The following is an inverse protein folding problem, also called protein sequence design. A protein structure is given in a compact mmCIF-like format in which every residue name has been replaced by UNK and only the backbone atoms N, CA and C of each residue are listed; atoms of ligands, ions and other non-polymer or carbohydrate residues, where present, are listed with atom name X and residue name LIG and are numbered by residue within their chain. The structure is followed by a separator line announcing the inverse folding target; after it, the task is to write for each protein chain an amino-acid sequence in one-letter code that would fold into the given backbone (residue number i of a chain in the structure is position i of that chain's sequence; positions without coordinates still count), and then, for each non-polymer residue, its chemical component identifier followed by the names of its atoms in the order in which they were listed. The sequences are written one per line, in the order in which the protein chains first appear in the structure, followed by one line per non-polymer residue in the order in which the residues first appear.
data_IF_485216324681
#
_entry.id   IF_485216324681
#
_cell.length_a   1.000
_cell.length_b   1.000
_cell.length_c   1.000
_cell.angle_alpha   90.00
_cell.angle_beta   90.00
_cell.angle_gamma   90.00
#
_symmetry.space_group_name_H-M   'P 1'
#
loop_
_entity.id
_entity.type
_entity.pdbx_description
1 polymer ?
#
# COMPACT_ATOMS: atom_id res chain seq x y z
N UNK A 1 -13.93 -19.62 21.83
CA UNK A 1 -12.85 -18.91 21.82
C UNK A 1 -12.17 -18.42 20.14
N UNK A 2 -11.74 -17.34 19.50
CA UNK A 2 -11.71 -17.83 17.97
C UNK A 2 -10.07 -17.06 17.81
N UNK A 3 -9.43 -16.41 19.10
CA UNK A 3 -8.21 -15.97 19.62
C UNK A 3 -7.55 -15.76 20.63
N UNK A 4 -6.89 -14.81 20.72
CA UNK A 4 -6.14 -14.18 21.89
C UNK A 4 -5.35 -13.09 21.50
N UNK A 5 -5.32 -12.01 22.34
CA UNK A 5 -4.63 -11.15 22.08
C UNK A 5 -3.27 -11.59 23.24
N UNK A 6 -2.09 -11.00 22.63
CA UNK A 6 -0.42 -11.23 23.30
C UNK A 6 0.13 -9.61 23.47
N UNK A 7 1.19 -9.41 24.01
CA UNK A 7 2.00 -8.62 23.72
C UNK A 7 3.08 -9.08 22.78
N UNK A 8 3.92 -7.57 22.21
CA UNK A 8 4.72 -7.89 21.02
C UNK A 8 6.28 -8.54 21.84
N UNK A 9 6.26 -8.84 23.25
CA UNK A 9 7.52 -9.49 24.34
C UNK A 9 6.86 -9.43 25.58
N UNK A 10 7.32 -9.88 25.93
CA UNK A 10 7.60 -10.29 28.01
C UNK A 10 8.47 -10.16 28.97
N UNK A 11 8.68 -9.03 29.35
CA UNK A 11 9.88 -8.81 29.73
C UNK A 11 10.88 -8.18 28.92
N UNK A 12 11.94 -9.45 28.63
CA UNK A 12 13.28 -8.81 27.58
C UNK A 12 13.26 -10.18 26.88
N UNK A 13 11.83 -11.13 26.74
CA UNK A 13 12.16 -12.00 25.59
C UNK A 13 10.77 -11.93 24.75
N UNK A 14 11.46 -11.76 23.65
CA UNK A 14 10.66 -11.71 22.34
C UNK A 14 10.09 -12.97 21.80
N UNK A 15 9.15 -12.71 20.75
CA UNK A 15 8.46 -13.94 20.38
C UNK A 15 9.35 -15.04 19.92
N UNK A 16 10.17 -14.88 19.59
CA UNK A 16 11.43 -15.97 19.28
C UNK A 16 11.55 -16.74 20.29
N UNK A 17 11.66 -16.18 21.35
CA UNK A 17 12.06 -16.73 22.90
C UNK A 17 11.32 -18.29 23.02
N UNK A 18 11.80 -19.75 23.27
CA UNK A 18 11.52 -21.03 23.57
C UNK A 18 10.62 -21.21 24.51
N UNK A 19 10.95 -20.19 25.32
CA UNK A 19 9.46 -20.66 26.52
C UNK A 19 7.97 -20.28 25.99
N UNK A 20 7.81 -19.82 24.42
CA UNK A 20 6.59 -19.36 23.98
C UNK A 20 6.02 -20.83 23.08
N UNK A 21 7.26 -21.61 23.06
CA UNK A 21 6.82 -23.16 22.00
C UNK A 21 5.82 -23.80 22.47
N UNK A 22 5.17 -23.80 23.44
CA UNK A 22 4.31 -25.11 24.07
C UNK A 22 2.95 -24.30 23.84
N UNK A 23 2.84 -22.24 24.01
CA UNK A 23 1.50 -21.69 23.85
C UNK A 23 1.50 -21.81 22.28
N UNK A 24 2.49 -21.76 21.35
CA UNK A 24 2.34 -21.69 20.10
C UNK A 24 2.15 -23.69 19.29
N UNK A 25 2.50 -24.59 20.13
CA UNK A 25 1.83 -25.53 19.79
C UNK A 25 0.37 -25.93 19.84
N UNK A 26 0.06 -25.26 21.22
CA UNK A 26 -1.46 -25.85 21.84
C UNK A 26 -2.03 -24.31 20.63
N UNK A 27 -1.83 -23.48 20.21
CA UNK A 27 -2.41 -22.38 19.75
C UNK A 27 -2.56 -23.11 18.23
N UNK A 28 -1.81 -23.93 17.67
CA UNK A 28 -1.76 -24.27 16.27
C UNK A 28 -2.77 -25.16 16.26
N UNK A 29 -2.66 -26.39 17.53
CA UNK A 29 -3.41 -27.34 17.40
C UNK A 29 -5.49 -26.91 17.70
N UNK A 30 -5.24 -26.00 18.00
CA UNK A 30 -6.91 -25.38 18.28
C UNK A 30 -7.25 -24.39 16.88
N UNK A 31 -6.14 -23.95 16.19
CA UNK A 31 -6.47 -23.07 14.97
C UNK A 31 -7.10 -21.96 15.43
N UNK A 32 -6.36 -21.61 16.30
CA UNK A 32 -6.62 -20.33 17.09
C UNK A 32 -5.42 -18.74 16.58
N UNK A 33 -6.02 -17.75 16.49
CA UNK A 33 -5.05 -16.33 16.01
C UNK A 33 -4.62 -15.83 17.20
N UNK A 34 -3.57 -15.99 17.24
CA UNK A 34 -3.07 -14.77 17.95
C UNK A 34 -2.81 -13.35 17.44
N UNK A 35 -3.42 -12.21 18.03
CA UNK A 35 -3.34 -11.19 17.85
C UNK A 35 -2.35 -10.14 18.51
N UNK A 36 -0.99 -9.91 18.05
CA UNK A 36 -0.12 -9.55 18.88
C UNK A 36 0.05 -7.71 18.97
N UNK A 37 -0.76 -7.02 19.55
CA UNK A 37 -0.04 -5.91 20.15
C UNK A 37 0.56 -5.01 20.73
N UNK A 38 1.81 -4.01 20.50
CA UNK A 38 2.70 -4.17 20.82
C UNK A 38 2.68 -3.13 21.96
N UNK A 39 3.39 -3.25 22.59
CA UNK A 39 3.23 -2.90 24.30
C UNK A 39 4.32 -3.02 25.04
N UNK A 40 4.64 -1.33 26.19
CA UNK A 40 5.86 -1.36 26.60
C UNK A 40 7.41 -1.27 26.18
N UNK A 41 7.20 -0.25 24.87
CA UNK A 41 8.10 0.23 23.97
C UNK A 41 9.32 0.70 24.31
N UNK A 42 10.16 -0.02 23.94
CA UNK A 42 12.08 0.94 24.44
C UNK A 42 11.60 2.04 24.65
N UNK A 43 11.96 3.34 25.60
CA UNK A 43 11.97 4.27 25.49
C UNK A 43 13.54 4.90 24.92
N UNK A 44 14.48 4.47 24.24
CA UNK A 44 15.61 5.08 23.68
C UNK A 44 16.16 5.58 24.77
N UNK A 45 16.85 5.37 25.58
CA UNK A 45 17.21 6.38 26.66
C UNK A 45 16.64 7.66 26.92
N UNK A 46 15.36 7.66 26.85
CA UNK A 46 14.29 9.06 27.05
C UNK A 46 14.00 10.07 25.63
N UNK A 47 14.76 9.23 24.40
CA UNK A 47 14.29 9.98 23.45
C UNK A 47 13.36 9.94 22.79
N UNK A 48 12.36 9.01 23.27
CA UNK A 48 10.56 8.73 22.85
C UNK A 48 10.00 9.32 24.18
N UNK A 49 10.24 10.44 25.25
CA UNK A 49 9.66 11.15 26.53
C UNK A 49 8.45 12.37 25.96
N UNK A 50 8.65 12.96 24.78
CA UNK A 50 8.23 14.00 24.24
C UNK A 50 7.29 13.46 22.92
N UNK A 51 6.42 14.63 22.52
CA UNK A 51 5.57 14.77 21.25
C UNK A 51 4.74 12.94 21.47
N UNK A 52 4.59 12.82 22.26
CA UNK A 52 3.58 11.40 22.28
C UNK A 52 4.12 10.41 21.39
N UNK A 53 5.90 10.81 21.48
CA UNK A 53 6.77 9.79 20.43
C UNK A 53 6.43 7.94 20.56
N UNK A 54 6.34 7.57 22.15
CA UNK A 54 5.93 6.08 22.22
C UNK A 54 4.94 5.58 21.24
N UNK A 55 3.84 6.67 20.68
CA UNK A 55 2.52 5.92 20.23
C UNK A 55 2.96 5.99 19.18
N UNK A 56 3.45 6.93 19.08
CA UNK A 56 4.12 7.50 17.35
C UNK A 56 4.77 7.12 16.63
N UNK A 57 6.01 6.71 17.39
CA UNK A 57 7.43 5.76 16.76
C UNK A 57 7.49 4.53 17.45
N UNK A 58 7.63 4.86 18.76
CA UNK A 58 7.84 3.47 19.99
C UNK A 58 6.96 2.36 18.83
N UNK A 59 5.18 2.27 19.03
CA UNK A 59 4.60 1.61 18.95
C UNK A 59 4.85 0.64 17.51
N UNK A 60 5.19 1.01 16.30
CA UNK A 60 5.03 0.68 14.99
C UNK A 60 6.78 0.47 14.93
N UNK A 61 7.42 0.73 15.68
CA UNK A 61 8.89 -0.03 15.66
C UNK A 61 8.60 -1.18 16.01
N UNK A 62 7.86 -1.34 17.39
CA UNK A 62 8.06 -2.66 18.33
C UNK A 62 6.99 -3.30 17.46
N UNK A 63 6.11 -3.28 16.84
CA UNK A 63 5.87 -3.95 16.47
C UNK A 63 6.49 -4.73 15.10
N UNK A 64 7.25 -3.24 14.29
CA UNK A 64 8.29 -4.12 12.97
C UNK A 64 9.52 -4.89 14.11
N UNK A 65 9.58 -4.95 14.77
CA UNK A 65 10.67 -5.85 16.40
C UNK A 65 9.83 -7.36 15.76
N UNK A 66 8.58 -7.13 16.57
CA UNK A 66 8.14 -8.49 16.80
C UNK A 66 7.63 -9.14 15.56
N UNK A 67 7.78 -8.72 14.43
CA UNK A 67 7.63 -9.56 13.33
C UNK A 67 8.49 -10.31 12.82
N UNK A 68 9.77 -9.53 13.08
CA UNK A 68 11.16 -10.02 12.53
C UNK A 68 11.16 -10.85 13.12
N UNK A 69 11.46 -10.95 14.64
CA UNK A 69 11.71 -12.29 15.44
C UNK A 69 10.57 -13.53 14.96
N UNK A 70 9.05 -13.15 15.06
CA UNK A 70 8.85 -14.13 14.25
C UNK A 70 9.13 -14.72 13.12
N UNK A 71 9.47 -14.10 11.72
CA UNK A 71 10.07 -14.33 10.62
C UNK A 71 11.46 -14.80 10.74
N UNK A 72 12.20 -14.40 11.97
CA UNK A 72 13.80 -15.06 12.18
C UNK A 72 14.00 -15.76 12.52
N UNK A 73 12.55 -16.34 13.50
CA UNK A 73 13.33 -17.25 14.70
C UNK A 73 12.89 -18.42 14.65
N UNK A 74 12.17 -18.63 13.62
CA UNK A 74 12.01 -20.40 12.98
C UNK A 74 10.72 -20.50 13.82
N UNK A 75 9.72 -19.85 13.82
CA UNK A 75 8.98 -20.03 14.77
C UNK A 75 7.34 -19.90 13.70
N UNK A 76 7.55 -19.49 12.45
CA UNK A 76 6.19 -20.34 11.51
C UNK A 76 7.06 -21.71 10.62
N UNK A 77 8.18 -21.67 11.02
CA UNK A 77 8.86 -23.23 10.00
C UNK A 77 8.22 -24.42 11.05
N UNK A 78 8.63 -24.31 12.16
CA UNK A 78 8.39 -24.93 13.43
C UNK A 78 6.51 -25.28 13.36
N UNK A 79 6.07 -24.05 13.22
CA UNK A 79 4.46 -24.41 13.59
C UNK A 79 3.82 -23.69 12.32
N UNK A 80 3.68 -24.44 11.30
CA UNK A 80 3.40 -23.64 9.85
C UNK A 80 1.71 -23.86 9.86
N UNK A 81 1.29 -24.03 10.83
CA UNK A 81 -0.97 -23.63 10.60
C UNK A 81 -0.98 -22.60 11.76
N UNK A 82 0.24 -21.80 12.73
CA UNK A 82 -0.06 -21.22 13.42
C UNK A 82 -0.74 -19.71 12.79
N UNK A 83 -1.00 -18.83 13.35
CA UNK A 83 -1.34 -17.71 12.56
C UNK A 83 -1.32 -16.30 13.60
N UNK A 84 -0.99 -15.44 12.86
CA UNK A 84 -0.68 -14.26 13.80
C UNK A 84 -1.33 -13.11 12.66
N UNK A 85 -1.82 -12.73 13.95
CA UNK A 85 -2.01 -10.91 13.27
C UNK A 85 -1.57 -9.87 13.60
N UNK A 86 -1.12 -9.08 13.46
CA UNK A 86 -0.42 -7.78 13.86
C UNK A 86 -1.17 -6.39 13.68
N UNK A 87 -0.97 -6.07 15.04
CA UNK A 87 -2.18 -4.55 14.98
C UNK A 87 -1.10 -3.55 14.63
N UNK A 88 -2.05 -2.30 14.54
CA UNK A 88 -1.55 -0.81 13.52
C UNK A 88 -1.34 -1.54 12.28
N UNK A 89 -2.00 -1.86 11.31
CA UNK A 89 -1.03 -2.44 10.29
C UNK A 89 0.18 -3.31 9.91
N UNK A 90 0.68 -3.34 11.13
CA UNK A 90 2.14 -4.39 10.99
C UNK A 90 2.92 -3.09 11.38
N UNK A 91 2.67 -2.43 11.59
CA UNK A 91 3.48 -1.02 12.48
C UNK A 91 4.68 -0.56 11.19
N UNK A 92 5.88 -0.66 11.54
CA UNK A 92 7.05 -0.29 10.36
C UNK A 92 7.08 -1.33 9.20
N UNK A 93 6.73 -2.33 9.42
CA UNK A 93 7.14 -3.39 8.96
C UNK A 93 7.01 -3.45 7.70
N UNK A 94 6.09 -3.12 7.13
CA UNK A 94 5.61 -3.18 5.51
C UNK A 94 6.52 -1.96 4.76
N UNK A 95 7.32 -1.19 5.49
CA UNK A 95 7.86 0.06 4.92
C UNK A 95 9.23 -0.41 4.95
N UNK A 96 9.75 -1.09 5.70
CA UNK A 96 11.14 -1.62 6.13
C UNK A 96 11.10 -2.99 5.12
N UNK A 97 10.02 -4.05 4.89
CA UNK A 97 10.21 -5.39 4.48
C UNK A 97 11.47 -5.48 3.58
N UNK A 98 11.63 -4.53 2.67
CA UNK A 98 12.77 -4.72 1.19
C UNK A 98 13.90 -4.51 2.08
N UNK A 99 14.23 -3.61 3.41
CA UNK A 99 15.25 -3.52 3.80
C UNK A 99 15.91 -4.77 4.60
N UNK A 100 14.98 -5.36 5.06
CA UNK A 100 14.92 -6.54 6.08
C UNK A 100 15.14 -7.87 5.47
N UNK A 101 14.65 -8.38 4.04
CA UNK A 101 14.90 -8.72 3.20
C UNK A 101 16.33 -9.08 2.43
N UNK A 102 16.65 -7.89 2.16
CA UNK A 102 17.92 -7.92 1.70
C UNK A 102 19.07 -7.43 2.81
N UNK A 103 18.54 -7.50 3.92
CA UNK A 103 19.43 -7.53 5.40
C UNK A 103 19.80 -8.73 5.76
N UNK A 104 18.77 -10.11 5.47
CA UNK A 104 18.96 -11.80 5.71
C UNK A 104 20.11 -11.61 4.60
N UNK A 105 19.82 -11.76 3.29
CA UNK A 105 20.66 -12.03 1.97
C UNK A 105 22.30 -11.19 2.16
N UNK A 106 22.31 -10.43 2.84
CA UNK A 106 24.14 -9.82 2.66
C UNK A 106 24.66 -10.12 3.95
N UNK A 107 23.87 -10.78 4.82
CA UNK A 107 24.52 -10.92 6.31
C UNK A 107 23.47 -12.06 7.15
N UNK A 108 23.74 -13.07 6.08
CA UNK A 108 22.90 -14.48 6.35
C UNK A 108 23.65 -14.72 7.96
N UNK A 109 25.39 -14.73 7.90
CA UNK A 109 25.87 -15.03 8.97
C UNK A 109 25.30 -14.22 10.59
N UNK A 110 24.21 -12.91 10.57
CA UNK A 110 23.91 -12.48 11.30
C UNK A 110 22.19 -12.70 11.28
N UNK A 111 21.30 -12.99 10.30
CA UNK A 111 20.03 -12.52 10.48
C UNK A 111 19.61 -14.42 9.95
N UNK A 112 20.20 -15.32 9.92
CA UNK A 112 19.87 -16.94 9.60
C UNK A 112 20.12 -17.45 10.24
N UNK A 113 20.22 -16.66 11.81
CA UNK A 113 20.48 -17.55 12.96
C UNK A 113 20.11 -19.23 13.21
N UNK A 114 18.63 -18.70 12.95
CA UNK A 114 17.79 -19.86 13.70
C UNK A 114 16.70 -19.90 12.81
N UNK A 115 16.06 -19.25 11.76
CA UNK A 115 15.72 -19.55 10.44
C UNK A 115 16.46 -19.30 9.66
N UNK A 116 16.86 -20.84 8.62
CA UNK A 116 17.23 -20.68 6.96
C UNK A 116 16.18 -20.06 6.25
N UNK A 117 15.24 -20.39 6.11
CA UNK A 117 13.88 -19.51 5.20
C UNK A 117 14.08 -18.23 5.01
N UNK A 118 14.28 -17.17 3.83
CA UNK A 118 14.31 -16.03 3.87
C UNK A 118 12.88 -15.17 4.19
N UNK A 119 13.01 -14.18 5.13
CA UNK A 119 11.91 -13.44 5.75
C UNK A 119 10.19 -13.54 4.92
N UNK A 120 11.12 -13.01 3.59
CA UNK A 120 10.07 -12.75 2.35
C UNK A 120 9.34 -13.89 1.39
N UNK A 121 9.94 -15.02 2.22
CA UNK A 121 8.84 -16.34 1.92
C UNK A 121 8.11 -16.28 3.03
N UNK A 122 7.91 -16.11 4.18
CA UNK A 122 7.31 -16.48 5.55
C UNK A 122 6.66 -15.28 5.70
N UNK A 123 6.37 -13.67 5.19
CA UNK A 123 5.87 -13.02 5.82
C UNK A 123 4.41 -12.72 4.74
N UNK A 124 4.25 -13.33 3.83
CA UNK A 124 3.14 -14.11 3.38
C UNK A 124 1.93 -14.28 4.30
N UNK A 125 2.69 -14.96 5.47
CA UNK A 125 1.71 -15.75 6.39
C UNK A 125 0.89 -15.14 7.16
N UNK A 126 1.65 -13.91 7.22
CA UNK A 126 0.95 -12.68 8.83
C UNK A 126 -0.02 -12.05 8.26
N UNK A 127 -0.75 -11.68 9.07
CA UNK A 127 -2.04 -11.35 9.02
C UNK A 127 -2.16 -9.59 9.93
N UNK A 128 -2.30 -8.43 9.38
CA UNK A 128 -2.50 -7.51 9.84
C UNK A 128 -3.85 -6.62 9.66
N UNK A 129 -4.51 -5.61 10.91
CA UNK A 129 -5.48 -5.09 11.02
C UNK A 129 -5.59 -3.81 10.14
N UNK A 130 -4.67 -3.70 8.94
CA UNK A 130 -4.95 -2.45 8.25
C UNK A 130 -3.97 -3.15 6.68
N UNK A 131 -3.42 -3.67 6.49
CA UNK A 131 -2.40 -3.95 5.45
C UNK A 131 -2.24 -5.70 4.63
N UNK A 132 -2.44 -6.06 3.36
CA UNK A 132 -2.59 -7.12 2.59
C UNK A 132 -2.41 -8.14 3.55
N UNK A 133 -3.81 -8.97 3.26
CA UNK A 133 -4.23 -9.78 4.43
C UNK A 133 -5.23 -9.18 5.73
N UNK A 134 -5.94 -8.53 5.23
CA UNK A 134 -6.53 -7.30 6.36
C UNK A 134 -7.73 -7.98 7.03
N UNK A 135 -7.81 -7.36 8.22
CA UNK A 135 -9.10 -7.79 8.85
C UNK A 135 -9.16 -5.91 9.14
N UNK A 136 -10.28 -5.39 9.26
CA UNK A 136 -10.79 -3.91 9.87
C UNK A 136 -10.83 -3.95 11.42
N UNK A 137 -9.96 -3.19 11.64
CA UNK A 137 -9.36 -2.83 13.31
C UNK A 137 -9.10 -0.92 13.22
N UNK A 138 -9.83 -1.12 14.39
CA UNK A 138 -10.02 0.77 14.67
C UNK A 138 -9.62 1.30 15.75
N UNK A 139 -8.85 0.19 16.39
CA UNK A 139 -8.35 0.71 17.97
C UNK A 139 -9.16 1.46 18.74
N UNK A 140 -10.42 0.93 18.48
CA UNK A 140 -11.58 1.88 19.76
C UNK A 140 -11.22 1.05 20.62
N UNK A 141 -11.45 2.03 21.78
CA UNK A 141 -11.98 3.30 22.09
C UNK A 141 -10.75 4.16 22.12
N UNK A 142 -9.67 4.42 21.63
CA UNK A 142 -8.59 4.72 21.70
C UNK A 142 -8.90 6.43 21.10
N UNK A 143 -7.96 7.46 21.34
CA UNK A 143 -8.26 8.41 20.52
C UNK A 143 -7.60 8.80 18.91
N UNK A 144 -6.57 7.99 19.15
CA UNK A 144 -5.71 7.67 17.47
C UNK A 144 -6.26 6.52 17.06
N UNK A 145 -7.19 5.96 17.14
CA UNK A 145 -8.18 4.63 16.70
C UNK A 145 -8.87 5.75 15.33
N UNK A 146 -9.57 4.72 14.44
CA UNK A 146 -10.50 5.66 13.35
C UNK A 146 -12.06 5.58 14.10
N UNK A 147 -12.13 6.95 14.06
CA UNK A 147 -13.30 7.48 15.17
C UNK A 147 -14.88 6.58 14.10
N UNK A 148 -14.99 6.89 12.84
CA UNK A 148 -15.33 6.50 11.67
C UNK A 148 -14.84 5.42 10.93
N UNK A 149 -15.07 4.43 10.91
CA UNK A 149 -14.80 3.32 10.11
C UNK A 149 -14.80 3.22 8.75
N UNK A 150 -14.10 3.22 8.24
CA UNK A 150 -13.47 3.61 6.94
C UNK A 150 -13.37 4.77 6.33
N UNK A 151 -13.73 6.15 7.02
CA UNK A 151 -13.44 7.28 6.49
C UNK A 151 -11.68 7.68 5.73
N UNK A 152 -10.70 6.70 6.47
CA UNK A 152 -9.30 6.81 5.99
C UNK A 152 -9.33 5.79 4.29
N UNK A 153 -10.01 5.42 4.22
CA UNK A 153 -10.29 4.53 3.10
C UNK A 153 -10.34 5.38 2.12
N UNK A 154 -11.72 5.78 2.55
CA UNK A 154 -12.45 7.17 1.51
C UNK A 154 -11.44 8.44 1.14
N UNK A 155 -10.99 8.68 2.29
CA UNK A 155 -10.48 10.38 2.51
C UNK A 155 -8.76 10.12 1.46
N UNK A 156 -8.53 8.58 1.50
CA UNK A 156 -7.07 8.07 0.91
C UNK A 156 -7.55 8.23 -0.55
N UNK A 157 -6.78 9.30 -1.20
CA UNK A 157 -6.33 9.78 -2.40
C UNK A 157 -4.76 8.65 -2.81
N UNK A 158 -5.43 7.58 -3.21
CA UNK A 158 -4.23 6.60 -3.36
C UNK A 158 -3.09 7.80 -4.46
N UNK A 159 -2.01 7.44 -3.85
CA UNK A 159 -0.66 7.84 -4.99
C UNK A 159 -1.00 7.61 -6.07
N UNK A 160 -1.42 8.33 -7.38
CA UNK A 160 -2.41 8.03 -8.60
C UNK A 160 -0.92 7.49 -9.31
N UNK A 161 -0.95 6.75 -10.07
CA UNK A 161 0.11 6.30 -11.34
C UNK A 161 -0.30 7.78 -11.99
N UNK A 162 0.60 8.14 -11.69
CA UNK A 162 0.87 10.18 -12.45
C UNK A 162 -0.37 10.62 -12.70
N UNK A 163 -0.63 11.65 -12.19
CA UNK A 163 -1.36 12.77 -12.79
C UNK A 163 -1.49 12.53 -14.17
N UNK A 164 -3.06 12.46 -14.96
CA UNK A 164 -2.50 12.41 -16.55
C UNK A 164 -2.18 14.22 -16.75
N UNK A 165 -1.95 15.10 -16.46
CA UNK A 165 -1.68 16.59 -16.51
C UNK A 165 -0.36 16.75 -16.04
N UNK A 166 0.12 16.07 -15.15
CA UNK A 166 1.62 16.01 -15.05
C UNK A 166 2.16 15.05 -15.92
N UNK A 167 1.86 13.93 -16.93
CA UNK A 167 1.84 12.70 -17.39
C UNK A 167 2.03 13.54 -19.06
N UNK A 168 1.35 14.44 -19.31
CA UNK A 168 1.15 15.12 -20.86
C UNK A 168 2.05 16.49 -20.44
N UNK A 169 2.74 16.93 -19.18
CA UNK A 169 3.64 18.05 -19.37
C UNK A 169 4.93 17.70 -19.42
N UNK A 170 5.27 16.75 -18.57
CA UNK A 170 6.17 15.66 -18.63
C UNK A 170 6.76 15.22 -20.54
N UNK A 171 5.66 14.72 -21.08
CA UNK A 171 5.57 14.33 -22.92
C UNK A 171 6.23 15.25 -23.27
N UNK A 172 5.43 16.62 -22.82
CA UNK A 172 5.50 17.97 -23.71
C UNK A 172 7.09 18.34 -23.50
N UNK A 173 7.88 18.13 -22.30
CA UNK A 173 8.70 18.48 -21.97
C UNK A 173 10.14 17.72 -22.85
N UNK A 174 9.91 16.35 -22.66
CA UNK A 174 10.79 15.43 -23.42
C UNK A 174 10.49 15.67 -25.23
N UNK A 175 9.24 15.83 -25.64
CA UNK A 175 9.53 16.42 -27.23
C UNK A 175 10.27 17.67 -27.44
N UNK A 176 10.16 19.04 -26.84
CA UNK A 176 10.76 19.42 -26.43
C UNK A 176 12.16 19.30 -25.86
N UNK A 177 12.86 18.86 -25.87
CA UNK A 177 14.21 18.12 -25.37
C UNK A 177 14.66 17.57 -26.61
N UNK A 178 13.83 16.50 -27.62
CA UNK A 178 14.45 15.72 -28.86
C UNK A 178 14.60 17.30 -29.35
N UNK A 179 13.57 17.90 -29.72
CA UNK A 179 13.69 19.12 -30.79
C UNK A 179 15.11 19.94 -30.71
N UNK A 180 15.39 20.15 -29.71
CA UNK A 180 16.63 20.96 -29.07
C UNK A 180 17.88 19.88 -29.75
N UNK A 181 17.68 18.62 -29.27
CA UNK A 181 18.98 18.08 -30.07
C UNK A 181 18.88 17.68 -31.39
N UNK A 182 17.62 17.73 -31.94
CA UNK A 182 17.80 17.64 -33.66
C UNK A 182 18.46 18.64 -34.12
N UNK A 183 18.46 20.02 -33.50
CA UNK A 183 18.76 21.53 -33.71
C UNK A 183 20.39 21.79 -33.34
N UNK A 184 20.80 20.71 -32.35
CA UNK A 184 22.03 20.76 -32.10
C UNK A 184 22.69 19.97 -33.32
N UNK A 185 22.31 18.36 -33.58
CA UNK A 185 22.86 17.94 -34.22
C UNK A 185 22.85 17.90 -36.29
N UNK A 186 22.01 19.30 -35.92
CA UNK A 186 22.14 20.72 -37.33
C UNK A 186 23.29 21.12 -37.42
N UNK A 187 24.17 21.54 -36.26
CA UNK A 187 24.97 21.82 -36.15
C UNK A 187 26.24 21.25 -36.14
N UNK A 188 26.28 20.41 -35.35
CA UNK A 188 27.54 19.20 -35.06
C UNK A 188 27.30 17.38 -35.39
N UNK A 189 26.87 17.10 -36.39
CA UNK A 189 26.50 16.15 -36.91
C UNK A 189 26.73 14.38 -37.08
N UNK A 190 28.45 14.41 -36.57
CA UNK A 190 29.00 13.38 -36.33
C UNK A 190 29.04 13.69 -34.49
N UNK A 191 28.30 14.17 -33.81
CA UNK A 191 28.48 13.70 -32.46
C UNK A 191 27.84 12.32 -31.61
N UNK A 192 28.11 11.77 -31.46
CA UNK A 192 27.96 10.53 -31.07
C UNK A 192 27.28 10.36 -29.71
N UNK A 193 27.27 11.50 -28.67
CA UNK A 193 26.72 12.20 -27.71
C UNK A 193 25.19 12.00 -28.05
N UNK A 194 24.78 13.33 -28.79
CA UNK A 194 23.58 13.36 -29.78
C UNK A 194 22.92 12.47 -30.05
N UNK A 195 23.50 11.55 -30.87
CA UNK A 195 22.70 11.00 -31.26
C UNK A 195 22.08 9.92 -30.68
N UNK A 196 22.78 9.70 -29.21
CA UNK A 196 22.97 8.31 -28.27
C UNK A 196 21.31 9.28 -27.28
N UNK A 197 21.50 10.27 -27.13
CA UNK A 197 20.36 11.24 -26.41
C UNK A 197 18.83 11.50 -27.32
N UNK A 198 19.28 11.49 -28.66
CA UNK A 198 17.92 11.52 -29.16
C UNK A 198 17.65 9.99 -29.76
N UNK A 199 18.36 8.82 -29.43
CA UNK A 199 17.79 7.30 -29.43
C UNK A 199 17.00 7.55 -28.41
N UNK A 200 17.70 7.34 -26.77
CA UNK A 200 17.22 7.82 -25.50
C UNK A 200 15.81 8.25 -25.70
N UNK A 201 15.57 9.57 -26.12
CA UNK A 201 14.55 10.43 -25.81
C UNK A 201 13.43 9.84 -26.67
N UNK A 202 13.64 9.30 -28.02
CA UNK A 202 12.65 9.16 -28.69
C UNK A 202 11.83 7.59 -28.04
N UNK A 203 12.45 6.55 -27.75
CA UNK A 203 12.25 5.52 -26.76
C UNK A 203 11.08 6.09 -25.36
N UNK A 204 11.72 6.75 -24.96
CA UNK A 204 10.91 7.31 -23.62
C UNK A 204 9.31 7.92 -24.63
N UNK A 205 9.34 8.68 -24.89
CA UNK A 205 8.20 9.23 -25.99
C UNK A 205 7.24 8.45 -26.50
N UNK A 206 8.07 7.16 -26.76
CA UNK A 206 7.16 6.06 -27.84
C UNK A 206 6.84 5.23 -25.98
N UNK A 207 7.52 5.03 -25.07
CA UNK A 207 6.96 4.31 -24.44
C UNK A 207 6.52 4.75 -23.10
N UNK A 208 6.02 6.68 -23.39
CA UNK A 208 5.01 7.62 -22.61
C UNK A 208 3.72 7.59 -23.31
N UNK A 209 3.62 7.46 -24.91
CA UNK A 209 2.46 7.14 -25.41
C UNK A 209 2.19 6.03 -25.64
N UNK A 210 2.86 4.70 -25.75
CA UNK A 210 2.14 3.56 -25.41
C UNK A 210 1.41 3.42 -24.35
N UNK A 211 1.74 4.26 -23.30
CA UNK A 211 1.44 4.12 -21.67
C UNK A 211 -0.46 4.81 -21.91
N UNK A 212 0.02 6.06 -22.35
CA UNK A 212 -1.44 6.61 -22.50
C UNK A 212 -2.59 6.26 -23.51
N UNK A 213 -1.96 5.59 -24.31
CA UNK A 213 -2.76 4.62 -25.70
C UNK A 213 -3.74 3.19 -24.83
N UNK A 214 -2.65 2.93 -23.74
CA UNK A 214 -3.12 1.89 -23.10
C UNK A 214 -4.26 2.28 -21.88
N UNK A 215 -3.96 3.10 -21.06
CA UNK A 215 -4.38 4.12 -20.59
C UNK A 215 -6.37 4.40 -20.74
N UNK A 216 -5.82 5.47 -22.07
CA UNK A 216 -7.16 5.52 -23.47
C UNK A 216 -7.82 4.20 -23.70
N UNK A 217 -7.58 3.12 -23.92
CA UNK A 217 -7.89 2.12 -24.29
C UNK A 217 -8.77 1.33 -23.10
N UNK A 218 -8.23 1.27 -21.76
CA UNK A 218 -9.11 0.90 -20.61
C UNK A 218 -9.89 2.00 -20.07
N UNK A 219 -9.92 2.75 -19.96
CA UNK A 219 -11.36 4.16 -20.11
C UNK A 219 -12.16 3.85 -21.22
N UNK A 220 -11.77 3.81 -22.11
CA UNK A 220 -12.91 3.59 -23.63
C UNK A 220 -13.29 2.11 -23.25
N UNK A 221 -13.15 1.01 -23.08
CA UNK A 221 -13.56 -0.39 -22.38
C UNK A 221 -14.81 0.10 -21.34
N UNK A 222 -14.52 1.10 -20.59
CA UNK A 222 -15.37 1.97 -19.65
C UNK A 222 -15.93 2.96 -19.81
N UNK A 223 -16.52 3.35 -21.18
CA UNK A 223 -17.27 4.30 -22.11
C UNK A 223 -18.03 3.93 -22.77
N UNK A 224 -18.93 2.99 -22.80
CA UNK A 224 -19.75 2.62 -24.14
C UNK A 224 -21.11 3.10 -23.35
N UNK A 225 -21.77 3.28 -23.53
CA UNK A 225 -23.40 3.92 -23.47
C UNK A 225 -23.89 3.43 -22.03
N UNK A 226 -24.81 3.72 -21.50
CA UNK A 226 -25.51 3.55 -20.35
C UNK A 226 -26.93 2.46 -20.93
N UNK A 227 -26.63 1.14 -20.58
CA UNK A 227 -28.11 0.55 -20.70
C UNK A 227 -28.82 0.52 -19.22
N UNK A 228 -29.97 0.55 -19.73
CA UNK A 228 -30.84 0.29 -18.66
C UNK A 228 -30.54 -1.41 -17.94
N UNK A 229 -29.99 -1.56 -16.63
CA UNK A 229 -29.32 -2.88 -16.16
C UNK A 229 -30.76 -3.10 -15.71
N UNK A 230 -30.98 -4.51 -16.98
CA UNK A 230 -32.23 -5.31 -15.93
C UNK A 230 -31.56 -6.03 -15.12
N UNK A 231 -31.12 -5.78 -13.46
CA UNK A 231 -30.52 -6.51 -12.70
C UNK A 231 -31.42 -8.06 -13.04
N UNK A 232 -30.55 -9.09 -12.85
CA UNK A 232 -30.75 -9.90 -12.64
C UNK A 232 -31.36 -10.51 -10.98
N UNK A 233 -32.48 -10.79 -10.62
CA UNK A 233 -32.90 -11.15 -9.33
C UNK A 233 -32.21 -12.30 -9.12
N UNK A 234 -31.50 -12.36 -7.76
CA UNK A 234 -31.23 -14.03 -7.31
C UNK A 234 -31.67 -14.71 -6.05
N UNK A 235 -32.22 -15.94 -5.35
CA UNK A 235 -32.41 -16.45 -4.50
C UNK A 235 -31.62 -15.99 -3.41
N UNK A 236 -32.48 -15.39 -1.95
CA UNK A 236 -31.29 -15.06 -1.23
C UNK A 236 -31.08 -13.53 -0.88
N UNK A 237 -31.71 -12.58 -2.05
CA UNK A 237 -31.51 -11.30 -2.05
C UNK A 237 -31.75 -10.53 -1.43
N UNK A 238 -31.82 -9.45 -0.64
CA UNK A 238 -32.86 -8.51 -0.35
C UNK A 238 -33.34 -7.38 -1.13
N UNK A 239 -34.58 -6.94 -1.30
CA UNK A 239 -35.30 -6.10 -2.08
C UNK A 239 -36.11 -5.29 -1.54
N UNK A 240 -36.15 -4.07 -1.95
CA UNK A 240 -37.61 -3.79 -1.62
C UNK A 240 -38.98 -3.99 -2.50
N UNK A 241 -39.57 -4.21 -1.78
CA UNK A 241 -41.03 -4.59 -2.53
C UNK A 241 -42.40 -4.01 -1.71
N UNK A 242 -43.10 -3.89 -2.73
CA UNK A 242 -44.36 -3.05 -2.64
C UNK A 242 -45.41 -4.20 -1.39
N UNK A 243 -45.89 -3.89 -0.44
CA UNK A 243 -46.95 -4.03 0.62
C UNK A 243 -48.18 -3.96 0.27
N UNK A 244 -49.71 -4.91 0.58
CA UNK A 244 -50.34 -4.71 0.79
C UNK A 244 -51.29 -3.40 1.20
N UNK A 245 -50.36 -3.14 2.10
CA UNK A 245 -50.55 -1.74 2.64
C UNK A 245 -50.41 -0.26 1.81
N UNK A 246 -49.86 -0.57 0.20
CA UNK A 246 -48.81 0.51 -0.19
C UNK A 246 -48.46 1.12 0.27
N UNK A 247 -47.00 0.68 1.17
CA UNK A 247 -46.10 0.55 1.56
C UNK A 247 -44.47 0.02 1.00
N UNK A 248 -43.61 0.48 0.10
CA UNK A 248 -42.49 -0.25 0.12
C UNK A 248 -41.94 -0.60 1.30
N UNK A 249 -41.99 -1.81 1.28
CA UNK A 249 -40.62 -2.43 2.35
C UNK A 249 -39.92 -3.62 2.21
N UNK A 250 -38.95 -3.99 3.28
CA UNK A 250 -37.93 -5.09 2.86
C UNK A 250 -38.59 -6.30 3.03
N UNK A 251 -37.94 -6.83 2.03
CA UNK A 251 -37.90 -8.38 1.68
C UNK A 251 -36.77 -9.30 1.37
N UNK A 252 -37.08 -10.57 1.24
CA UNK A 252 -35.98 -11.08 0.82
C UNK A 252 -36.22 -12.48 -0.14
N UNK A 253 -35.80 -12.80 -1.51
CA UNK A 253 -36.21 -13.83 -2.43
C UNK A 253 -36.20 -14.99 -2.00
N UNK A 254 -37.52 -15.60 -1.84
CA UNK A 254 -37.30 -17.29 -1.95
C UNK A 254 -37.15 -17.93 -3.16
N UNK A 255 -37.62 -17.69 -3.71
CA UNK A 255 -37.63 -18.59 -5.42
C UNK A 255 -38.05 -17.29 -6.51
N UNK A 256 -37.36 -18.15 -7.34
CA UNK A 256 -38.23 -17.34 -9.15
C UNK A 256 -38.95 -18.25 -9.95
N UNK A 257 -40.02 -17.99 -9.69
CA UNK A 257 -40.86 -18.66 -10.56
C UNK A 257 -41.34 -18.46 -11.68
N UNK A 258 -42.31 -18.75 -12.88
CA UNK A 258 -42.32 -18.64 -14.13
C UNK A 258 -43.63 -17.59 -14.01
N UNK A 259 -44.04 -16.93 -12.74
CA UNK A 259 -45.42 -16.29 -12.63
C UNK A 259 -44.88 -15.37 -11.83
N UNK A 260 -43.39 -14.99 -10.86
CA UNK A 260 -43.32 -14.15 -10.58
C UNK A 260 -42.22 -14.35 -9.77
N UNK A 261 -42.05 -13.49 -9.04
CA UNK A 261 -40.49 -13.36 -7.60
C UNK A 261 -41.41 -14.28 -6.47
N UNK A 262 -41.29 -15.02 -5.73
CA UNK A 262 -41.74 -15.00 -4.46
C UNK A 262 -41.21 -14.80 -3.19
N UNK A 263 -41.13 -13.39 -2.84
CA UNK A 263 -40.56 -12.91 -1.66
C UNK A 263 -41.37 -12.84 -0.19
N UNK A 264 -40.68 -13.04 0.82
CA UNK A 264 -40.72 -12.98 2.23
C UNK A 264 -40.69 -11.63 2.78
N UNK A 265 -41.52 -10.47 3.28
CA UNK A 265 -41.08 -9.43 3.92
C UNK A 265 -40.31 -9.70 5.18
N UNK A 266 -39.50 -8.71 5.61
CA UNK A 266 -38.83 -9.26 6.45
C UNK A 266 -39.27 -8.88 7.92
N UNK A 267 -40.52 -7.71 7.98
CA UNK A 267 -41.08 -7.32 9.10
C UNK A 267 -41.87 -7.84 9.34
N UNK A 268 -43.50 -8.73 8.76
CA UNK A 268 -44.07 -9.27 8.54
C UNK A 268 -44.03 -10.86 8.29
N UNK A 269 -42.80 -11.22 8.07
CA UNK A 269 -42.80 -12.41 7.83
C UNK A 269 -43.76 -13.42 6.68
N UNK A 270 -44.85 -12.31 6.38
CA UNK A 270 -45.74 -12.51 5.22
C UNK A 270 -45.29 -12.90 4.00
N UNK A 271 -45.40 -14.30 2.92
CA UNK A 271 -45.26 -14.66 1.55
C UNK A 271 -45.82 -14.03 0.53
N UNK A 272 -45.25 -13.60 -0.50
CA UNK A 272 -46.04 -13.40 -1.99
C UNK A 272 -45.38 -13.17 -2.84
N UNK A 273 -46.28 -13.41 -3.99
CA UNK A 273 -45.08 -13.30 -5.37
C UNK A 273 -45.35 -11.46 -6.00
N UNK A 274 -44.55 -11.03 -6.16
CA UNK A 274 -44.52 -9.57 -7.11
C UNK A 274 -43.69 -9.36 -8.01
N UNK A 275 -43.92 -9.06 -9.02
CA UNK A 275 -43.34 -8.53 -10.27
C UNK A 275 -42.08 -8.60 -10.52
N UNK A 276 -41.02 -8.89 -11.10
CA UNK A 276 -39.48 -8.69 -11.07
C UNK A 276 -39.88 -7.27 -11.31
N UNK A 277 -40.28 -6.29 -11.54
CA UNK A 277 -40.39 -4.82 -12.15
C UNK A 277 -40.48 -3.98 -11.11
N UNK A 278 -41.49 -4.68 -10.41
CA UNK A 278 -42.06 -3.70 -8.90
C UNK A 278 -40.45 -4.16 -8.29
N UNK A 279 -39.48 -4.52 -8.07
CA UNK A 279 -38.69 -4.82 -6.89
C UNK A 279 -38.10 -3.68 -7.22
N UNK A 280 -36.85 -3.35 -5.94
CA UNK A 280 -36.21 -2.29 -6.10
C UNK A 280 -34.79 -2.73 -5.37
N UNK A 281 -33.63 -2.46 -5.53
CA UNK A 281 -32.27 -2.53 -4.78
C UNK A 281 -32.73 -2.05 -3.39
N UNK A 282 -31.94 -1.99 -2.31
CA UNK A 282 -31.85 -1.40 -1.38
C UNK A 282 -30.87 -0.46 -0.85
N UNK A 283 -30.68 0.87 -0.24
CA UNK A 283 -29.38 1.63 -0.27
C UNK A 283 -28.32 0.58 -0.56
N UNK A 284 -26.71 0.98 -0.49
CA UNK A 284 -25.81 0.01 -0.37
C UNK A 284 -25.54 -0.31 0.76
N UNK A 285 -25.62 0.31 1.90
CA UNK A 285 -24.96 0.37 2.95
C UNK A 285 -26.04 -0.78 3.70
N UNK A 286 -26.80 -1.44 3.12
CA UNK A 286 -28.24 -2.39 3.45
C UNK A 286 -28.31 -3.53 2.52
N UNK A 287 -27.27 -4.03 1.27
CA UNK A 287 -27.31 -4.71 0.59
C UNK A 287 -26.40 -5.82 1.31
N UNK A 288 -26.01 -5.83 2.19
CA UNK A 288 -25.27 -6.60 2.66
C UNK A 288 -25.98 -7.61 3.63
N UNK A 289 -26.02 -8.82 3.20
CA UNK A 289 -26.61 -9.93 4.18
C UNK A 289 -25.30 -9.99 5.43
N UNK A 290 -25.79 -10.05 6.53
CA UNK A 290 -25.46 -10.39 7.91
C UNK A 290 -25.18 -11.78 8.16
N UNK A 291 -24.03 -12.25 8.66
CA UNK A 291 -23.38 -13.71 8.41
C UNK A 291 -24.08 -13.86 9.34
N UNK A 292 -25.23 -13.42 10.57
CA UNK A 292 -25.75 -14.75 11.25
C UNK A 292 -27.52 -15.05 10.67
N UNK A 293 -28.00 -14.93 9.94
CA UNK A 293 -29.84 -15.54 9.65
C UNK A 293 -29.38 -16.61 9.11
N UNK A 294 -28.33 -17.43 9.06
CA UNK A 294 -28.49 -18.86 8.54
C UNK A 294 -28.63 -19.83 9.92
N UNK A 295 -29.81 -19.42 10.67
CA UNK A 295 -30.39 -20.36 11.32
C UNK A 295 -30.74 -21.90 10.64
N UNK A 296 -29.99 -22.86 10.57
CA UNK A 296 -30.36 -24.73 9.98
C UNK A 296 -31.04 -24.60 8.92
N UNK A 297 -30.33 -24.99 7.86
CA UNK A 297 -30.62 -26.29 7.47
C UNK A 297 -29.40 -27.01 6.62
N UNK A 298 -28.91 -28.34 6.95
CA UNK A 298 -28.39 -29.51 6.18
C UNK A 298 -26.80 -29.13 5.52
N UNK A 299 -26.14 -30.01 5.77
CA UNK A 299 -24.99 -30.97 5.08
C UNK A 299 -25.00 -31.08 3.45
N UNK A 300 -23.89 -31.19 2.93
CA UNK A 300 -23.75 -31.09 1.80
C UNK A 300 -22.22 -30.83 0.90
N UNK A 301 -21.21 -31.32 0.11
CA UNK A 301 -19.60 -31.17 0.37
C UNK A 301 -18.47 -30.44 -0.69
N UNK A 302 -17.37 -30.36 -0.30
CA UNK A 302 -16.23 -29.83 -1.45
C UNK A 302 -16.89 -30.08 -2.70
N UNK A 303 -15.90 -28.82 -3.22
CA UNK A 303 -15.06 -29.42 -4.47
C UNK A 303 -13.24 -28.51 -4.72
N UNK A 304 -12.62 -29.78 -5.44
CA UNK A 304 -11.20 -29.68 -4.98
C UNK A 304 -11.25 -28.71 -6.19
N UNK A 305 -12.10 -28.38 -7.26
CA UNK A 305 -11.62 -27.90 -8.58
C UNK A 305 -11.53 -26.17 -8.46
N UNK A 306 -12.32 -25.73 -7.69
CA UNK A 306 -12.47 -24.23 -7.45
C UNK A 306 -11.01 -23.36 -6.81
N UNK A 307 -10.69 -24.49 -5.99
CA UNK A 307 -9.27 -24.10 -5.05
C UNK A 307 -8.03 -24.36 -6.41
N UNK A 308 -7.93 -24.57 -7.48
CA UNK A 308 -6.74 -24.80 -8.36
C UNK A 308 -6.68 -23.67 -9.23
N UNK A 309 -8.61 -23.13 -9.67
CA UNK A 309 -8.39 -21.93 -10.30
C UNK A 309 -8.04 -20.66 -9.75
N UNK A 310 -8.73 -20.81 -8.13
CA UNK A 310 -8.51 -19.63 -7.60
C UNK A 310 -6.98 -19.57 -7.31
N UNK A 311 -6.31 -20.34 -7.27
CA UNK A 311 -4.52 -20.64 -6.58
C UNK A 311 -3.69 -20.02 -8.03
N UNK A 312 -4.13 -20.84 -9.81
CA UNK A 312 -4.15 -19.86 -10.94
C UNK A 312 -4.19 -18.71 -11.07
N UNK A 313 -5.16 -18.17 -10.57
CA UNK A 313 -5.86 -16.94 -10.93
C UNK A 313 -4.89 -16.01 -10.27
N UNK A 314 -4.45 -16.14 -8.62
CA UNK A 314 -3.66 -15.74 -7.88
C UNK A 314 -2.21 -15.00 -8.56
N UNK A 315 -2.07 -16.91 -8.90
CA UNK A 315 -0.30 -16.31 -9.28
C UNK A 315 -0.48 -15.40 -10.68
N UNK A 316 -1.62 -15.55 -11.49
CA UNK A 316 -1.57 -14.90 -13.12
C UNK A 316 -1.52 -12.99 -12.06
N UNK A 317 -2.26 -13.06 -11.27
CA UNK A 317 -2.32 -11.69 -10.48
C UNK A 317 -0.94 -11.11 -10.11
N UNK A 318 -0.32 -12.33 -9.64
CA UNK A 318 1.15 -11.91 -9.07
C UNK A 318 1.93 -11.96 -10.27
N UNK A 319 1.95 -12.61 -11.07
CA UNK A 319 2.90 -12.12 -12.31
C UNK A 319 2.63 -10.95 -12.95
N UNK A 320 1.40 -10.52 -13.17
CA UNK A 320 1.04 -9.35 -14.14
C UNK A 320 1.36 -8.18 -12.96
N UNK A 321 1.09 -8.00 -11.66
CA UNK A 321 1.35 -7.31 -10.88
C UNK A 321 3.16 -7.23 -10.73
N UNK A 322 4.03 -7.90 -10.72
CA UNK A 322 5.46 -8.13 -11.03
C UNK A 322 6.15 -7.37 -12.03
N UNK A 323 5.29 -8.27 -13.24
CA UNK A 323 5.44 -7.92 -14.59
C UNK A 323 5.31 -5.88 -14.55
N UNK A 324 4.26 -5.47 -14.18
CA UNK A 324 4.05 -3.99 -14.05
C UNK A 324 5.28 -3.45 -13.38
N UNK A 325 5.69 -3.67 -11.94
CA UNK A 325 6.64 -3.33 -11.18
C UNK A 325 7.87 -3.23 -11.94
N UNK A 326 8.24 -4.32 -12.55
CA UNK A 326 9.44 -4.40 -13.45
C UNK A 326 9.72 -3.15 -14.10
N UNK A 327 8.61 -2.90 -15.08
CA UNK A 327 8.47 -2.24 -16.21
C UNK A 327 8.39 -0.76 -15.28
N UNK A 328 7.79 -0.07 -14.76
CA UNK A 328 8.05 0.82 -13.50
C UNK A 328 9.27 1.07 -13.33
N UNK A 329 10.24 0.15 -13.01
CA UNK A 329 11.63 0.35 -12.33
C UNK A 329 12.52 0.67 -13.54
N UNK A 330 11.95 -0.12 -14.46
CA UNK A 330 12.71 -0.12 -15.66
C UNK A 330 12.66 1.36 -16.33
N UNK A 331 11.51 1.82 -16.55
CA UNK A 331 10.80 3.30 -16.50
C UNK A 331 12.39 4.05 -15.86
N UNK A 332 11.66 3.96 -14.69
CA UNK A 332 12.41 4.90 -13.34
C UNK A 332 13.83 4.76 -14.17
N UNK A 333 14.96 4.43 -14.00
CA UNK A 333 16.11 4.22 -13.99
C UNK A 333 16.75 4.40 -15.59
N UNK A 334 15.83 3.87 -16.64
CA UNK A 334 15.95 5.04 -17.80
C UNK A 334 15.83 6.44 -17.53
N UNK A 335 14.57 7.04 -17.12
CA UNK A 335 14.53 8.68 -16.79
C UNK A 335 15.19 9.28 -16.10
N UNK A 336 16.01 8.48 -14.78
CA UNK A 336 17.21 9.28 -14.59
C UNK A 336 18.65 8.85 -15.12
N UNK A 337 18.84 7.96 -15.80
CA UNK A 337 19.58 8.09 -16.57
C UNK A 337 19.92 9.42 -17.43
N UNK A 338 18.93 9.93 -18.24
CA UNK A 338 18.86 10.84 -18.99
C UNK A 338 18.62 11.91 -18.45
N UNK A 339 18.24 12.11 -17.38
CA UNK A 339 18.28 13.16 -16.38
C UNK A 339 19.52 13.90 -16.38
N UNK A 340 20.54 12.59 -16.41
CA UNK A 340 22.11 12.91 -16.05
C UNK A 340 22.87 13.46 -17.65
N UNK A 341 22.21 12.87 -18.82
CA UNK A 341 22.49 13.16 -19.58
C UNK A 341 22.10 14.57 -20.25
N UNK A 342 21.30 15.18 -20.40
CA UNK A 342 20.53 16.13 -20.48
C UNK A 342 20.95 16.97 -19.47
N UNK A 343 21.19 17.31 -18.46
CA UNK A 343 22.24 18.35 -17.82
C UNK A 343 23.59 18.14 -18.07
N UNK A 344 24.48 17.30 -18.35
CA UNK A 344 25.64 17.32 -19.32
C UNK A 344 25.26 17.89 -20.42
N UNK A 345 24.52 17.45 -21.39
CA UNK A 345 23.86 18.39 -22.57
C UNK A 345 23.92 20.27 -22.09
N UNK A 346 23.04 20.37 -20.86
CA UNK A 346 22.81 21.70 -20.73
C UNK A 346 24.02 22.57 -20.53
N UNK A 347 25.03 21.74 -19.36
CA UNK A 347 26.13 22.63 -19.14
C UNK A 347 27.35 22.45 -20.03
N UNK A 348 27.33 21.67 -20.87
CA UNK A 348 28.10 21.32 -22.25
C UNK A 348 27.65 23.00 -23.14
N UNK A 349 26.30 23.21 -23.77
CA UNK A 349 25.61 24.03 -24.60
C UNK A 349 25.51 25.65 -24.04
N UNK A 350 25.46 25.85 -22.37
CA UNK A 350 25.77 27.04 -22.20
C UNK A 350 27.55 27.35 -22.24
N UNK A 351 28.23 26.27 -21.80
CA UNK A 351 29.67 26.58 -21.77
C UNK A 351 29.98 26.47 -23.13
N UNK A 352 29.19 26.75 -24.24
CA UNK A 352 29.53 26.85 -25.89
C UNK A 352 28.88 28.35 -26.27
N UNK A 353 28.15 28.67 -25.77
CA UNK A 353 27.53 30.05 -26.07
C UNK A 353 26.64 30.22 -27.05
N UNK A 354 25.50 28.91 -27.66
CA UNK A 354 24.69 28.79 -28.13
C UNK A 354 23.38 29.77 -27.46
N UNK A 355 23.46 31.34 -28.62
CA UNK A 355 22.28 31.74 -27.86
C UNK A 355 20.77 31.29 -28.54
N UNK A 356 20.03 30.94 -27.82
CA UNK A 356 18.66 30.33 -28.34
C UNK A 356 18.07 29.91 -27.06
N UNK A 357 18.98 29.00 -26.27
CA UNK A 357 18.03 27.59 -25.88
C UNK A 357 18.09 28.43 -24.35
N UNK A 358 16.27 28.53 -23.93
CA UNK A 358 15.74 28.99 -22.32
C UNK A 358 16.42 28.35 -21.47
N UNK A 359 16.57 28.57 -20.47
CA UNK A 359 17.08 27.47 -19.55
C UNK A 359 15.79 27.04 -19.10
N UNK A 360 15.45 25.71 -19.08
CA UNK A 360 14.08 24.84 -18.37
C UNK A 360 14.64 24.39 -17.14
N UNK A 361 14.26 25.56 -16.12
CA UNK A 361 14.71 24.94 -14.42
C UNK A 361 13.76 23.45 -14.79
N UNK A 362 14.76 22.25 -14.25
CA UNK A 362 13.77 21.02 -13.70
C UNK A 362 12.98 21.93 -12.04
N UNK A 363 11.80 21.99 -12.53
CA UNK A 363 11.12 21.97 -11.52
C UNK A 363 10.82 20.45 -11.34
N UNK A 364 11.59 19.34 -11.02
CA UNK A 364 10.72 18.13 -10.65
C UNK A 364 12.00 17.42 -9.63
N UNK A 365 12.27 18.49 -8.50
CA UNK A 365 12.56 18.08 -7.22
C UNK A 365 11.64 16.94 -6.81
N UNK A 366 11.71 16.04 -6.03
CA UNK A 366 10.62 15.41 -5.04
C UNK A 366 10.34 16.78 -3.89
N UNK A 367 9.61 17.45 -4.07
CA UNK A 367 8.57 18.00 -3.18
C UNK A 367 8.56 17.18 -2.02
N UNK A 368 9.17 16.84 -0.91
CA UNK A 368 8.86 16.84 0.39
C UNK A 368 10.55 16.87 1.27
N UNK A 369 10.29 17.95 0.90
CA UNK A 369 11.76 18.70 1.67
C UNK A 369 10.58 19.81 2.30
N UNK A 370 10.50 20.27 3.60
CA UNK A 370 9.68 20.88 4.20
C UNK A 370 10.06 22.46 3.66
N UNK A 371 9.17 23.22 3.09
CA UNK A 371 8.92 24.99 2.79
C UNK A 371 9.00 25.74 3.94
N UNK A 372 10.84 25.73 4.55
CA UNK A 372 11.11 27.14 5.23
C UNK A 372 12.20 27.48 4.51
N UNK A 373 11.83 28.87 4.21
CA UNK A 373 13.14 29.30 3.43
C UNK A 373 14.06 29.78 4.47
N UNK A 374 15.86 29.45 3.68
CA UNK A 374 16.63 30.43 4.37
C UNK A 374 17.85 29.94 2.97
N UNK A 375 18.13 31.44 2.19
CA UNK A 375 19.24 31.54 1.89
C UNK A 375 20.64 30.80 2.27
N UNK A 376 21.24 30.22 2.63
CA UNK A 376 23.02 30.09 2.46
C UNK A 376 23.67 29.38 1.95
N UNK A 377 24.08 29.81 0.89
CA UNK A 377 25.63 28.98 0.23
C UNK A 377 26.02 27.81 0.81
N UNK A 378 26.05 26.71 0.82
CA UNK A 378 27.25 25.76 1.48
C UNK A 378 27.89 25.15 0.35
N UNK A 379 29.05 25.93 0.80
CA UNK A 379 30.28 25.10 0.48
C UNK A 379 30.77 23.66 0.47
N UNK A 380 30.93 22.91 -0.47
CA UNK A 380 31.04 21.56 -0.05
C UNK A 380 32.71 21.46 0.87
N UNK A 381 33.09 20.65 1.76
CA UNK A 381 34.27 20.65 2.23
C UNK A 381 34.47 19.24 2.81
N UNK A 382 35.61 18.88 1.89
CA UNK A 382 36.16 17.36 2.26
C UNK A 382 37.36 17.60 2.94
N UNK A 383 37.07 16.09 3.21
CA UNK A 383 37.62 15.51 4.76
C UNK A 383 38.82 15.62 5.34
N UNK A 384 39.47 17.19 5.34
CA UNK A 384 40.45 17.10 6.05
C UNK A 384 41.09 17.58 7.03
N UNK A 385 40.18 17.89 8.13
CA UNK A 385 40.80 19.07 9.09
C UNK A 385 39.79 18.15 10.37
N UNK A 386 40.48 16.78 11.02
CA UNK A 386 40.75 16.38 12.02
C UNK A 386 41.72 17.37 12.69
N UNK A 387 41.66 17.51 13.84
CA UNK A 387 42.57 18.31 14.44
C UNK A 387 42.43 20.07 14.08
N UNK A 388 41.71 20.67 15.37
CA UNK A 388 42.04 21.40 16.16
C UNK A 388 41.06 22.04 17.18
N UNK A 389 41.56 22.20 18.34
CA UNK A 389 41.22 22.53 19.85
C UNK A 389 40.66 24.35 20.20
N UNK A 390 39.72 23.71 21.10
CA UNK A 390 39.63 25.02 21.84
C UNK A 390 38.60 26.29 21.41
N UNK A 391 37.47 26.47 22.65
CA UNK A 391 37.29 27.75 23.19
C UNK A 391 36.45 28.89 22.39
N UNK A 392 35.56 29.00 22.46
CA UNK A 392 34.46 29.66 23.06
C UNK A 392 33.18 29.76 23.77
N UNK A 393 33.53 29.67 25.62
CA UNK A 393 32.07 29.76 26.21
C UNK A 393 32.19 31.12 26.51
N UNK A 394 31.11 31.51 26.06
CA UNK A 394 30.10 32.88 27.22
C UNK A 394 29.60 33.69 26.23
N UNK A 395 28.36 34.16 27.17
CA UNK A 395 27.00 34.90 26.26
C UNK A 395 25.93 34.11 25.77
N UNK A 396 25.08 33.83 26.47
CA UNK A 396 23.70 34.72 26.69
C UNK A 396 23.14 34.04 28.08
N UNK A 397 22.98 35.09 28.87
CA UNK A 397 22.27 34.96 29.92
C UNK A 397 20.42 35.02 29.93
N UNK A 398 19.67 34.29 30.55
CA UNK A 398 18.52 34.50 30.50
C UNK A 398 17.93 35.34 31.95
N UNK A 399 16.96 35.83 31.62
CA UNK A 399 16.28 36.78 33.11
C UNK A 399 15.59 35.77 34.06
N UNK A 400 15.88 36.10 35.24
CA UNK A 400 14.89 35.34 36.33
C UNK A 400 13.65 36.36 36.77
N UNK A 401 12.08 35.45 37.13
CA UNK A 401 11.39 36.25 37.22
C UNK A 401 11.35 36.91 38.67
N UNK A 402 10.41 37.64 38.80
CA UNK A 402 10.03 38.93 40.00
C UNK A 402 9.34 37.97 40.65
N UNK A 403 8.95 37.97 42.20
CA UNK A 403 8.31 37.58 42.98
C UNK A 403 6.66 38.19 42.47
#
# INVERSE_FOLDING_TARGET
MKGFEIGSHVGDKSLDHSDFWPLYKVCEELSVVLFVHPWDMHMWDGRLQKYWMPWLVGMPSETAQAICSVLMGNILVMFPKLRFCFAHGGGSYPIIRGRVSHGWNVRPDLCAMDCHVAPNQLDGLLWADSLNHIVLGTDYPFPLGELEVGKVVEEYQPFSALDPEKMEEELATYKLQLQQVEAALLGDPDNTELHKLKEDLTEIISLQEDLQEKDKAESSEKTVVAPQVIHKWTVGERVIAPHPDGKKVFARIDSLTPAGVAITFTSTGTKTIVDPADLQLPPENQRKNYAFDNTKSAAGPSTQHGKKEWQAEKERRRQKALKKQQKQKELDSIKDGEKKSWQKFNTKANAKGLKGLKKVNITGSSQDGSATGDKRSTVVSSRSSQFSFKATRALLSLPAPTN
#
